data_IF_633489795233
#
_entry.id   IF_633489795233
#
_cell.length_a   1.000
_cell.length_b   1.000
_cell.length_c   1.000
_cell.angle_alpha   90.00
_cell.angle_beta   90.00
_cell.angle_gamma   90.00
#
_symmetry.space_group_name_H-M   'P 1'
#
loop_
_entity.id
_entity.type
_entity.pdbx_description
1 polymer ?
#
# COMPACT_ATOMS: atom_id res chain seq x y z
N UNK A 1 -2.27 -35.90 -10.95
CA UNK A 1 -1.49 -37.02 -10.35
C UNK A 1 -0.20 -37.91 -11.00
N UNK A 2 -1.07 -38.72 -11.56
CA UNK A 2 0.21 -39.25 -12.72
C UNK A 2 1.32 -38.70 -13.77
N UNK A 3 0.73 -37.26 -13.83
CA UNK A 3 1.68 -36.31 -14.45
C UNK A 3 2.89 -35.55 -13.68
N UNK A 4 2.81 -36.08 -12.82
CA UNK A 4 4.08 -35.64 -11.44
C UNK A 4 3.81 -34.20 -10.39
N UNK A 5 2.12 -34.42 -10.93
CA UNK A 5 1.82 -33.25 -10.02
C UNK A 5 1.75 -33.38 -8.01
N UNK A 6 1.94 -32.45 -7.20
CA UNK A 6 2.06 -32.97 -6.11
C UNK A 6 0.92 -31.60 -5.98
N UNK A 7 -0.30 -32.96 -4.70
CA UNK A 7 -1.40 -32.31 -4.25
C UNK A 7 -1.09 -31.44 -2.32
N UNK A 8 -1.47 -30.35 -2.69
CA UNK A 8 -1.31 -29.67 -1.30
C UNK A 8 -2.56 -30.35 -0.31
N UNK A 9 -2.37 -29.75 0.70
CA UNK A 9 -3.37 -29.55 1.54
C UNK A 9 -4.22 -27.95 0.99
N UNK A 10 -5.68 -28.02 1.15
CA UNK A 10 -6.85 -27.18 0.82
C UNK A 10 -6.33 -26.14 1.76
N UNK A 11 -5.91 -25.05 1.18
CA UNK A 11 -5.27 -23.42 1.87
C UNK A 11 -4.98 -22.62 0.46
N UNK A 12 -4.69 -21.43 1.17
CA UNK A 12 -4.01 -20.41 0.56
C UNK A 12 -2.79 -21.02 -0.03
N UNK A 13 -2.28 -21.53 0.92
CA UNK A 13 -0.54 -21.94 0.55
C UNK A 13 0.33 -20.69 -0.04
N UNK A 14 1.05 -21.36 -1.42
CA UNK A 14 2.22 -20.26 -2.00
C UNK A 14 1.39 -18.79 -2.50
N UNK A 15 0.28 -19.06 -2.68
CA UNK A 15 -0.67 -18.00 -3.00
C UNK A 15 -0.37 -17.00 -2.26
N UNK A 16 -0.23 -16.66 -1.49
CA UNK A 16 -0.07 -15.61 0.09
C UNK A 16 1.50 -15.90 0.33
N UNK A 17 2.39 -16.33 -0.15
CA UNK A 17 4.05 -16.81 0.28
C UNK A 17 4.11 -17.71 1.32
N UNK A 18 3.15 -18.52 1.80
CA UNK A 18 3.47 -19.56 2.74
C UNK A 18 3.19 -20.58 2.08
N UNK A 19 4.17 -21.95 2.84
CA UNK A 19 4.02 -23.13 2.82
C UNK A 19 4.79 -23.85 1.53
N UNK A 20 4.54 -24.82 1.09
CA UNK A 20 4.96 -25.59 -0.01
C UNK A 20 4.88 -25.06 -1.43
N UNK A 21 6.06 -24.92 -2.17
CA UNK A 21 5.66 -24.20 -3.68
C UNK A 21 6.15 -23.18 -3.44
N UNK A 22 7.33 -22.15 -2.71
CA UNK A 22 7.58 -20.96 -2.91
C UNK A 22 8.49 -20.94 -4.03
N UNK A 23 7.90 -20.00 -4.80
CA UNK A 23 8.62 -19.43 -5.69
C UNK A 23 10.54 -19.38 -5.12
N UNK A 24 11.49 -19.74 -5.65
CA UNK A 24 13.14 -19.43 -4.96
C UNK A 24 13.45 -18.19 -6.13
N UNK A 25 14.89 -17.70 -5.93
CA UNK A 25 15.67 -16.37 -6.05
C UNK A 25 15.64 -16.69 -7.49
N UNK A 26 15.43 -16.06 -8.30
CA UNK A 26 15.79 -16.04 -9.84
C UNK A 26 14.81 -17.09 -10.26
N UNK A 27 14.05 -17.67 -9.79
CA UNK A 27 13.23 -19.14 -10.62
C UNK A 27 12.53 -18.23 -11.17
N UNK A 28 11.46 -18.33 -12.54
CA UNK A 28 10.16 -18.42 -13.50
C UNK A 28 9.21 -19.08 -13.03
N UNK A 29 8.09 -18.74 -12.52
CA UNK A 29 7.03 -19.77 -12.31
C UNK A 29 5.56 -19.00 -13.22
N UNK A 30 4.86 -19.97 -13.54
CA UNK A 30 2.94 -19.72 -13.43
C UNK A 30 2.21 -20.19 -12.85
N UNK A 31 1.34 -19.56 -12.54
CA UNK A 31 0.46 -19.66 -11.38
C UNK A 31 -1.31 -19.41 -11.89
N UNK A 32 -2.00 -20.36 -11.21
CA UNK A 32 -3.39 -20.15 -11.36
C UNK A 32 -4.30 -19.30 -10.46
N UNK A 33 -2.96 -18.47 -9.37
CA UNK A 33 -3.24 -17.64 -8.72
C UNK A 33 -4.17 -16.23 -9.07
N UNK A 34 -4.31 -15.42 -8.34
CA UNK A 34 -4.85 -14.13 -8.75
C UNK A 34 -4.01 -12.48 -8.51
N UNK A 35 -2.99 -12.99 -7.77
CA UNK A 35 -1.86 -12.09 -7.37
C UNK A 35 -0.51 -12.57 -7.47
N UNK A 36 -0.17 -11.78 -8.58
CA UNK A 36 1.61 -12.08 -8.68
C UNK A 36 2.45 -10.67 -8.04
N UNK A 37 2.24 -10.04 -7.28
CA UNK A 37 3.12 -8.82 -7.06
C UNK A 37 4.83 -9.47 -6.31
N UNK A 38 5.40 -8.50 -6.64
CA UNK A 38 7.17 -8.79 -5.99
C UNK A 38 7.02 -9.33 -5.07
N UNK A 39 7.47 -10.41 -4.15
CA UNK A 39 7.88 -11.33 -3.79
C UNK A 39 6.41 -11.61 -2.80
N UNK A 40 5.66 -11.32 -3.84
CA UNK A 40 4.20 -12.21 -2.98
C UNK A 40 4.33 -13.78 -2.76
N UNK A 41 5.11 -14.52 -3.31
CA UNK A 41 4.89 -15.82 -3.51
C UNK A 41 5.83 -16.41 -3.45
N UNK A 42 6.92 -15.96 -2.82
CA UNK A 42 8.35 -16.62 -2.68
C UNK A 42 9.22 -15.06 -2.62
N UNK A 43 10.65 -16.01 -2.99
CA UNK A 43 11.19 -14.59 -3.24
C UNK A 43 11.06 -13.51 -4.29
N UNK A 44 11.55 -12.25 -4.07
CA UNK A 44 11.59 -10.74 -4.36
C UNK A 44 12.12 -10.59 -5.93
N UNK A 45 13.04 -11.74 -6.01
CA UNK A 45 13.72 -11.64 -7.45
C UNK A 45 13.30 -12.85 -8.39
N UNK A 46 12.06 -13.47 -8.10
CA UNK A 46 11.54 -14.37 -8.62
C UNK A 46 10.25 -14.00 -9.65
N UNK A 47 10.15 -13.93 -10.80
CA UNK A 47 9.08 -13.65 -11.53
C UNK A 47 8.03 -15.23 -11.62
N UNK A 48 6.43 -14.38 -11.50
CA UNK A 48 5.47 -14.77 -11.50
C UNK A 48 4.47 -14.32 -12.16
N UNK A 49 3.41 -15.40 -13.41
CA UNK A 49 2.77 -15.34 -14.60
C UNK A 49 1.52 -15.75 -13.65
N UNK A 50 0.37 -15.12 -14.31
CA UNK A 50 -0.99 -15.65 -13.94
C UNK A 50 -1.44 -15.66 -14.64
N UNK A 51 -2.00 -17.29 -14.60
CA UNK A 51 -2.60 -18.04 -16.35
C UNK A 51 -3.86 -18.68 -15.47
N UNK A 52 -4.63 -19.62 -16.56
CA UNK A 52 -5.94 -20.45 -16.47
C UNK A 52 -5.08 -21.46 -15.67
N UNK A 53 -5.96 -22.31 -15.03
CA UNK A 53 -5.34 -23.90 -14.46
C UNK A 53 -4.99 -25.01 -15.88
N UNK A 54 -6.05 -24.65 -17.12
CA UNK A 54 -5.82 -25.18 -18.08
C UNK A 54 -3.80 -25.40 -18.91
N UNK A 55 -3.44 -23.46 -18.72
CA UNK A 55 -2.24 -23.05 -19.33
C UNK A 55 -0.97 -23.37 -17.97
N UNK A 56 -1.72 -23.33 -17.40
CA UNK A 56 -0.23 -23.72 -15.99
C UNK A 56 -0.11 -25.21 -16.36
N UNK A 57 -0.89 -25.95 -16.74
CA UNK A 57 -0.72 -27.59 -16.54
C UNK A 57 -0.29 -27.55 -18.32
N UNK A 58 -0.19 -26.85 -19.09
CA UNK A 58 -0.01 -26.88 -20.31
C UNK A 58 1.89 -26.82 -20.26
N UNK A 59 1.92 -25.34 -19.44
CA UNK A 59 3.37 -24.77 -19.39
C UNK A 59 4.27 -25.93 -18.76
N UNK A 60 3.40 -26.75 -17.32
CA UNK A 60 4.25 -27.13 -16.61
C UNK A 60 4.98 -28.59 -17.46
N UNK A 61 3.90 -28.98 -18.03
CA UNK A 61 3.88 -30.60 -19.43
C UNK A 61 5.53 -29.98 -20.21
N UNK A 62 5.07 -28.85 -20.53
CA UNK A 62 6.19 -28.56 -21.52
C UNK A 62 7.76 -27.57 -21.37
N UNK A 63 7.71 -27.42 -20.10
CA UNK A 63 8.38 -26.46 -19.43
C UNK A 63 9.03 -25.23 -19.83
N UNK A 64 7.98 -24.73 -20.44
CA UNK A 64 8.06 -23.39 -20.85
C UNK A 64 6.25 -22.65 -20.80
N UNK A 65 5.98 -21.48 -20.78
CA UNK A 65 5.45 -20.73 -21.09
C UNK A 65 4.44 -20.83 -22.15
N UNK A 66 3.09 -21.62 -22.33
CA UNK A 66 2.65 -22.19 -23.42
C UNK A 66 0.74 -22.56 -23.93
N UNK A 67 -0.01 -22.54 -24.64
CA UNK A 67 -1.14 -22.33 -24.60
C UNK A 67 -1.18 -23.77 -24.69
N UNK A 68 -2.29 -24.37 -24.11
CA UNK A 68 -3.18 -25.59 -24.22
C UNK A 68 -3.31 -26.25 -25.41
N UNK A 69 -3.60 -25.46 -26.46
CA UNK A 69 -4.02 -25.73 -27.99
C UNK A 69 -3.40 -24.20 -28.59
N UNK A 70 -2.82 -24.38 -30.12
CA UNK A 70 -2.94 -23.35 -30.95
C UNK A 70 -3.80 -22.36 -31.27
N UNK A 71 -3.84 -20.76 -31.06
CA UNK A 71 -4.53 -20.03 -31.41
C UNK A 71 -4.00 -19.15 -32.96
N UNK A 72 -5.24 -18.63 -33.62
CA UNK A 72 -4.86 -18.12 -34.60
C UNK A 72 -4.30 -16.42 -34.24
N UNK A 73 -3.29 -15.93 -34.59
CA UNK A 73 -3.27 -14.61 -34.46
C UNK A 73 -4.46 -13.53 -34.63
N UNK A 74 -4.34 -12.83 -33.71
CA UNK A 74 -5.48 -11.49 -33.80
C UNK A 74 -4.57 -10.58 -32.89
N UNK A 75 -5.19 -8.96 -33.61
CA UNK A 75 -4.86 -7.99 -32.96
C UNK A 75 -4.99 -7.69 -31.78
N UNK A 76 -4.58 -7.11 -30.78
CA UNK A 76 -4.98 -6.99 -29.26
C UNK A 76 -5.76 -5.88 -29.32
N UNK A 77 -7.20 -5.68 -29.22
CA UNK A 77 -7.88 -4.47 -29.23
C UNK A 77 -7.92 -3.87 -27.51
N UNK A 78 -7.37 -2.56 -27.07
CA UNK A 78 -7.19 -2.13 -26.00
C UNK A 78 -7.45 -0.53 -25.99
N UNK A 79 -8.59 -0.37 -25.16
CA UNK A 79 -8.87 0.82 -24.61
C UNK A 79 -8.98 1.46 -22.96
N UNK A 80 -8.33 3.06 -23.13
CA UNK A 80 -7.30 3.74 -22.09
C UNK A 80 -8.45 4.55 -21.76
N UNK A 81 -9.43 5.04 -20.80
CA UNK A 81 -10.76 5.97 -20.51
C UNK A 81 -10.15 6.57 -19.09
N UNK A 82 -9.70 7.57 -19.26
CA UNK A 82 -9.08 8.59 -17.51
C UNK A 82 -9.79 9.52 -17.47
N UNK A 83 -11.39 9.32 -16.11
CA UNK A 83 -11.83 10.49 -15.84
C UNK A 83 -10.95 11.82 -15.30
N UNK A 84 -11.12 13.04 -15.86
CA UNK A 84 -10.56 14.24 -15.27
C UNK A 84 -11.55 14.62 -13.71
N UNK A 85 -11.15 14.92 -12.71
CA UNK A 85 -10.96 14.60 -11.28
C UNK A 85 -10.88 16.78 -11.09
N UNK A 86 -11.66 17.29 -11.15
CA UNK A 86 -11.95 18.79 -11.24
C UNK A 86 -11.18 19.08 -9.87
N UNK A 87 -10.32 19.73 -9.62
CA UNK A 87 -9.77 20.74 -8.42
C UNK A 87 -10.22 20.96 -7.40
N UNK A 88 -10.31 20.60 -6.31
CA UNK A 88 -11.22 21.05 -4.98
C UNK A 88 -10.36 22.40 -4.45
N UNK A 89 -10.98 23.73 -4.31
CA UNK A 89 -10.29 24.63 -3.60
C UNK A 89 -10.42 24.00 -1.82
N UNK A 90 -9.02 24.83 -1.37
CA UNK A 90 -9.23 24.68 -0.25
C UNK A 90 -9.75 25.31 0.90
N UNK A 91 -10.08 24.17 1.96
CA UNK A 91 -11.46 24.64 2.51
C UNK A 91 -10.99 24.33 3.92
N UNK A 92 -11.06 25.72 4.80
CA UNK A 92 -10.61 25.57 6.59
C UNK A 92 -12.22 24.73 6.82
N UNK A 93 -11.75 23.80 8.54
CA UNK A 93 -11.92 23.07 9.18
C UNK A 93 -11.55 22.62 10.71
N UNK A 94 -12.62 23.21 11.51
CA UNK A 94 -12.57 23.27 12.72
C UNK A 94 -11.33 21.96 12.87
N UNK A 95 -10.64 22.19 14.34
CA UNK A 95 -10.02 20.85 14.55
C UNK A 95 -10.21 20.52 15.95
N UNK A 96 -10.85 19.07 15.46
CA UNK A 96 -11.29 18.62 16.73
C UNK A 96 -10.28 18.48 18.17
N UNK A 97 -10.88 18.32 19.50
CA UNK A 97 -10.17 18.23 20.49
C UNK A 97 -9.08 17.21 20.59
N UNK A 98 -7.93 17.03 20.55
CA UNK A 98 -7.13 16.06 20.20
C UNK A 98 -6.38 16.00 18.98
N UNK A 99 -6.82 16.27 18.06
CA UNK A 99 -6.61 16.01 16.85
C UNK A 99 -5.52 17.22 16.76
N UNK A 100 -4.18 16.49 16.14
CA UNK A 100 -2.97 17.48 15.48
C UNK A 100 -3.61 18.87 14.63
N UNK A 101 -3.34 20.04 15.06
CA UNK A 101 -3.78 21.30 13.95
C UNK A 101 -2.50 21.18 12.82
N UNK A 102 -1.27 20.49 13.02
CA UNK A 102 -0.56 20.58 12.27
C UNK A 102 0.99 19.49 12.11
N UNK A 103 1.48 18.92 11.32
CA UNK A 103 2.44 18.08 11.38
C UNK A 103 3.61 18.82 10.19
N UNK A 104 4.64 18.27 11.00
CA UNK A 104 6.35 18.94 9.98
C UNK A 104 7.20 17.54 10.30
N UNK A 105 8.12 17.19 8.85
CA UNK A 105 8.77 16.34 8.81
C UNK A 105 9.09 16.20 7.55
N UNK A 106 10.38 15.51 7.42
CA UNK A 106 10.84 15.10 6.22
C UNK A 106 10.21 14.34 4.87
N UNK A 107 9.71 14.40 3.93
CA UNK A 107 9.33 13.48 2.74
C UNK A 107 10.53 12.14 2.66
N UNK A 108 9.58 11.31 2.75
CA UNK A 108 9.86 9.85 2.79
C UNK A 108 8.83 9.23 0.75
N UNK A 109 9.82 9.95 0.09
CA UNK A 109 9.17 9.81 -1.19
C UNK A 109 9.03 8.25 -1.92
N UNK A 110 7.71 7.74 -2.02
CA UNK A 110 7.90 6.20 -2.86
C UNK A 110 7.22 6.88 -4.11
N UNK A 111 8.35 6.94 -5.40
CA UNK A 111 7.20 7.08 -6.72
C UNK A 111 7.02 5.86 -7.04
N UNK A 112 5.82 4.99 -6.96
CA UNK A 112 5.16 3.96 -7.10
C UNK A 112 3.80 4.13 -7.10
N UNK A 113 3.34 3.94 -8.94
CA UNK A 113 1.80 3.89 -8.65
C UNK A 113 1.71 2.48 -8.57
N UNK A 114 0.21 2.26 -7.61
CA UNK A 114 -0.11 0.75 -7.52
C UNK A 114 0.48 0.26 -6.53
N UNK A 115 1.29 0.78 -5.44
CA UNK A 115 2.07 0.13 -4.30
C UNK A 115 1.19 -0.70 -3.86
N UNK A 116 1.30 -1.92 -4.04
CA UNK A 116 -0.10 -2.74 -2.81
C UNK A 116 0.12 -2.95 -1.72
N UNK A 117 -0.69 -3.73 -0.98
CA UNK A 117 -0.62 -4.06 0.75
C UNK A 117 0.59 -4.82 0.71
N UNK A 118 1.14 -5.94 -0.17
CA UNK A 118 2.47 -6.90 0.04
C UNK A 118 3.72 -5.75 0.05
N UNK A 119 3.45 -4.37 -0.78
CA UNK A 119 4.76 -3.48 -1.04
C UNK A 119 4.72 -2.75 0.07
N UNK A 120 3.82 -2.80 1.25
CA UNK A 120 3.73 -2.00 2.57
C UNK A 120 4.13 -2.77 3.50
N UNK A 121 3.29 -4.18 4.05
CA UNK A 121 3.58 -5.12 4.55
C UNK A 121 3.58 -6.52 4.39
N UNK A 122 4.43 -7.37 4.00
CA UNK A 122 4.42 -8.65 3.08
C UNK A 122 3.20 -9.78 3.64
N UNK A 123 2.22 -10.50 2.72
CA UNK A 123 1.92 -11.61 3.26
C UNK A 123 2.10 -12.19 4.25
N UNK A 124 3.65 -12.80 3.98
CA UNK A 124 4.20 -13.72 5.41
C UNK A 124 4.03 -13.08 6.73
N UNK A 125 3.56 -12.13 6.57
CA UNK A 125 4.06 -11.16 7.75
C UNK A 125 2.08 -11.18 8.89
N UNK A 126 0.74 -11.46 7.80
CA UNK A 126 -0.07 -11.27 8.00
C UNK A 126 -0.69 -11.73 9.31
N UNK A 127 -0.45 -12.96 8.86
CA UNK A 127 -0.87 -14.34 9.95
C UNK A 127 -0.50 -14.92 11.10
N UNK A 128 1.00 -13.87 11.74
CA UNK A 128 1.63 -13.68 12.96
C UNK A 128 0.96 -12.51 14.11
N UNK A 129 -0.05 -13.16 14.93
CA UNK A 129 -0.44 -12.75 15.84
C UNK A 129 0.47 -11.89 17.15
N UNK A 130 1.52 -12.91 17.51
CA UNK A 130 2.42 -12.40 18.16
C UNK A 130 3.05 -11.31 18.17
N UNK A 131 3.25 -10.75 17.09
CA UNK A 131 4.01 -9.90 16.45
C UNK A 131 3.72 -8.11 17.20
N UNK A 132 5.12 -7.66 17.28
CA UNK A 132 4.78 -5.96 18.42
C UNK A 132 4.72 -5.33 17.70
N UNK A 133 4.55 -4.33 18.09
CA UNK A 133 4.15 -3.23 17.48
C UNK A 133 5.59 -2.50 16.68
N UNK A 134 6.63 -3.08 16.92
CA UNK A 134 7.85 -2.61 16.66
C UNK A 134 8.49 -3.35 15.95
N UNK A 135 8.23 -5.38 15.97
CA UNK A 135 8.60 -5.72 14.96
C UNK A 135 7.63 -5.54 13.53
N UNK A 136 6.35 -5.13 13.96
CA UNK A 136 5.38 -4.58 12.77
C UNK A 136 6.20 -3.30 11.81
N UNK A 137 6.38 -2.45 12.56
CA UNK A 137 7.31 -1.28 12.26
C UNK A 137 8.94 -1.43 11.48
N UNK A 138 9.52 -2.46 11.85
CA UNK A 138 10.60 -3.03 11.48
C UNK A 138 10.15 -3.83 9.82
N UNK A 139 8.94 -4.08 9.51
CA UNK A 139 9.01 -4.78 7.96
C UNK A 139 7.96 -3.96 7.41
N UNK A 140 8.13 -2.87 7.64
CA UNK A 140 7.71 -1.83 6.37
C UNK A 140 8.14 -2.06 5.64
N UNK A 141 7.51 -1.89 4.48
CA UNK A 141 8.13 -1.62 3.04
C UNK A 141 9.31 -2.69 2.78
N UNK A 142 9.41 -3.56 3.41
CA UNK A 142 10.50 -5.22 2.93
C UNK A 142 10.63 -5.32 1.31
N UNK A 143 9.65 -5.78 1.10
CA UNK A 143 9.42 -5.94 -0.48
C UNK A 143 9.59 -4.85 -1.42
N UNK A 144 8.78 -3.50 -0.97
CA UNK A 144 9.26 -2.39 -1.72
C UNK A 144 10.81 -2.55 -1.93
N UNK A 145 11.33 -1.95 -1.00
CA UNK A 145 12.21 -1.32 -0.41
C UNK A 145 13.16 -1.80 0.80
N UNK A 146 13.74 -2.91 0.81
CA UNK A 146 14.88 -3.13 1.85
C UNK A 146 15.50 -2.14 2.78
N UNK A 147 15.71 -0.82 1.98
CA UNK A 147 16.45 0.59 2.60
C UNK A 147 15.80 1.27 3.29
N UNK A 148 14.66 1.21 3.11
CA UNK A 148 13.23 2.14 3.43
C UNK A 148 13.35 2.23 5.47
N UNK A 149 13.85 1.54 6.16
CA UNK A 149 13.95 1.51 7.57
C UNK A 149 15.75 2.19 7.96
N UNK A 150 16.15 2.37 7.19
CA UNK A 150 17.66 2.70 7.45
C UNK A 150 17.05 4.89 6.88
N UNK A 151 16.84 4.67 5.59
CA UNK A 151 16.64 6.13 5.28
C UNK A 151 15.48 7.27 6.19
N UNK A 152 14.48 5.76 7.28
CA UNK A 152 13.75 6.27 7.83
C UNK A 152 13.99 7.05 9.57
N UNK A 153 13.33 8.29 9.34
CA UNK A 153 13.44 9.01 10.65
C UNK A 153 12.08 9.57 11.42
N UNK A 154 12.10 9.18 12.71
CA UNK A 154 10.83 9.78 12.99
C UNK A 154 10.03 10.67 12.62
N UNK A 155 9.06 10.50 12.42
CA UNK A 155 8.30 12.01 12.30
C UNK A 155 8.45 12.44 10.82
N UNK A 156 9.13 11.57 9.69
CA UNK A 156 9.01 11.83 8.37
C UNK A 156 7.75 11.09 7.94
N UNK A 157 7.00 12.11 6.82
CA UNK A 157 5.79 12.17 6.15
C UNK A 157 5.81 10.89 4.91
N UNK A 158 5.28 10.29 4.59
CA UNK A 158 5.34 8.93 3.47
C UNK A 158 4.57 10.04 2.29
N UNK A 159 5.13 9.69 1.04
CA UNK A 159 4.47 10.56 -0.25
C UNK A 159 4.46 9.34 -1.08
N UNK A 160 2.83 9.11 -1.49
CA UNK A 160 3.51 8.07 -2.54
C UNK A 160 2.52 8.60 -4.11
N UNK A 161 2.74 7.42 -4.87
CA UNK A 161 2.09 7.38 -6.47
C UNK A 161 0.47 7.14 -6.32
N UNK A 162 0.00 7.05 -7.24
CA UNK A 162 -1.71 7.02 -7.29
C UNK A 162 -1.80 5.10 -7.01
N UNK A 163 -3.28 5.51 -6.51
CA UNK A 163 -3.81 4.00 -5.92
C UNK A 163 -2.90 3.31 -5.02
N UNK A 164 -2.64 3.57 -4.20
CA UNK A 164 -1.55 3.14 -2.75
C UNK A 164 -2.44 2.28 -1.96
N UNK A 165 -2.25 1.34 -1.39
CA UNK A 165 -2.82 0.27 -0.33
C UNK A 165 -3.56 -0.78 -1.56
N UNK A 166 -3.07 -1.08 -2.86
CA UNK A 166 -4.14 -1.90 -3.71
C UNK A 166 -3.71 -2.78 -3.29
N UNK A 167 -4.47 -4.11 -3.68
CA UNK A 167 -4.00 -5.41 -3.41
C UNK A 167 -5.43 -6.04 -2.19
N UNK A 168 -4.58 -6.35 -1.53
CA UNK A 168 -4.99 -7.26 0.23
C UNK A 168 -5.83 -6.26 1.28
N UNK A 169 -7.23 -6.75 1.51
CA UNK A 169 -7.70 -5.97 2.70
C UNK A 169 -6.75 -6.05 3.90
N UNK A 170 -5.62 -6.05 3.99
CA UNK A 170 -5.03 -5.82 5.20
C UNK A 170 -5.09 -4.54 6.27
N UNK A 171 -5.66 -4.75 7.19
CA UNK A 171 -5.58 -3.43 7.82
C UNK A 171 -3.70 -3.27 8.75
N UNK A 172 -3.00 -4.10 8.93
CA UNK A 172 -1.52 -4.24 9.22
C UNK A 172 -0.78 -3.62 8.19
N UNK A 173 -1.25 -3.10 7.42
CA UNK A 173 -0.10 -2.23 6.26
C UNK A 173 -0.80 -0.45 6.62
N UNK A 174 -1.65 -0.17 7.46
CA UNK A 174 -2.26 0.83 7.75
C UNK A 174 -1.19 1.17 9.72
N UNK A 175 -1.60 -0.15 9.90
CA UNK A 175 -0.94 -0.39 11.81
C UNK A 175 0.40 -0.26 11.99
N UNK A 176 1.00 -1.12 11.05
CA UNK A 176 2.91 -0.84 11.18
C UNK A 176 3.38 0.88 10.59
N UNK A 177 2.22 1.21 9.71
CA UNK A 177 2.73 2.78 9.71
C UNK A 177 2.34 3.51 10.47
N UNK A 178 1.38 2.93 11.13
CA UNK A 178 1.03 4.78 12.95
C UNK A 178 2.22 3.47 13.57
N UNK A 179 2.12 2.81 14.13
CA UNK A 179 3.72 1.85 14.81
C UNK A 179 4.71 2.99 14.97
N UNK A 180 5.15 2.46 13.16
CA UNK A 180 6.73 3.28 13.12
C UNK A 180 6.78 4.76 13.21
N UNK A 181 5.51 5.19 13.99
CA UNK A 181 5.58 6.55 14.00
C UNK A 181 5.94 7.72 12.77
N UNK A 182 4.97 7.21 11.83
CA UNK A 182 4.73 8.08 10.86
C UNK A 182 3.48 8.72 10.95
N UNK A 183 3.21 10.26 10.65
CA UNK A 183 2.29 10.68 10.96
C UNK A 183 1.13 10.84 10.04
N UNK A 184 1.11 10.71 9.12
CA UNK A 184 0.51 10.27 7.44
C UNK A 184 1.17 9.87 6.43
N UNK A 185 -0.12 9.00 5.64
CA UNK A 185 0.66 9.58 4.48
C UNK A 185 -0.11 9.82 3.27
N UNK A 186 0.14 10.75 2.26
CA UNK A 186 0.18 11.47 1.45
C UNK A 186 0.17 10.74 0.23
N UNK A 187 -1.19 10.71 -0.53
CA UNK A 187 -0.48 10.09 -2.43
C UNK A 187 -1.45 10.48 -2.77
N UNK A 188 -1.41 10.45 -4.25
CA UNK A 188 -2.20 10.41 -5.53
C UNK A 188 -3.66 10.11 -5.72
N UNK A 189 -3.51 8.79 -5.00
CA UNK A 189 -5.05 8.34 -4.70
C UNK A 189 -5.03 6.99 -4.07
N UNK A 190 -5.65 6.39 -3.32
CA UNK A 190 -5.75 5.39 -2.58
C UNK A 190 -6.87 4.27 -2.96
N UNK A 191 -6.04 2.86 -2.70
CA UNK A 191 -7.54 2.07 -2.59
C UNK A 191 -8.37 2.67 -1.54
N UNK A 192 -9.66 2.13 -1.93
CA UNK A 192 -11.03 2.55 -0.97
C UNK A 192 -11.00 1.44 0.38
N UNK A 193 -10.41 0.11 0.26
CA UNK A 193 -10.08 -0.40 1.32
C UNK A 193 -8.68 0.20 2.25
N UNK A 194 -7.93 -0.19 1.46
CA UNK A 194 -6.60 0.80 2.54
C UNK A 194 -7.40 2.45 3.40
N UNK A 195 -7.76 3.09 2.64
CA UNK A 195 -7.99 4.31 3.28
C UNK A 195 -9.12 3.78 4.26
N UNK A 196 -9.97 3.10 4.38
CA UNK A 196 -10.89 2.94 4.84
C UNK A 196 -10.39 2.37 6.07
N UNK A 197 -9.38 1.30 6.13
CA UNK A 197 -8.78 0.59 7.19
C UNK A 197 -7.66 1.56 7.83
N UNK A 198 -6.85 2.64 7.12
CA UNK A 198 -6.24 3.61 7.89
C UNK A 198 -7.19 4.54 9.19
N UNK A 199 -8.12 4.65 8.17
CA UNK A 199 -9.08 5.88 9.25
C UNK A 199 -9.92 4.67 10.43
N UNK A 200 -10.32 3.58 9.82
CA UNK A 200 -10.71 2.84 11.15
C UNK A 200 -9.51 2.46 11.99
N UNK A 201 -8.49 2.47 11.85
CA UNK A 201 -6.96 2.39 12.81
C UNK A 201 -6.75 3.62 13.34
N UNK A 202 -7.53 4.65 12.84
CA UNK A 202 -6.92 6.08 13.52
C UNK A 202 -4.80 6.50 12.99
N UNK A 203 -5.59 6.13 12.22
CA UNK A 203 -3.99 6.75 11.14
C UNK A 203 -4.50 7.73 9.71
N UNK A 204 -3.98 8.70 9.65
CA UNK A 204 -4.36 9.64 8.69
C UNK A 204 -3.68 9.45 7.41
N UNK A 205 -4.83 9.51 6.28
CA UNK A 205 -4.45 9.36 5.24
C UNK A 205 -4.97 10.55 4.40
N UNK A 206 -4.60 11.28 3.12
CA UNK A 206 -5.58 11.82 2.66
C UNK A 206 -4.55 12.34 0.97
N UNK A 207 -5.78 12.67 0.29
CA UNK A 207 -5.09 12.74 -1.61
C UNK A 207 -4.42 14.26 -1.80
N UNK A 208 -3.17 14.15 -2.55
CA UNK A 208 -2.58 15.80 -3.38
C UNK A 208 -2.39 15.03 -4.03
N UNK A 209 -2.82 14.92 -5.40
CA UNK A 209 -2.09 14.80 -6.80
C UNK A 209 -1.17 15.76 -7.41
N UNK A 210 -1.68 16.56 -7.14
CA UNK A 210 -0.63 17.89 -7.25
C UNK A 210 0.56 18.00 -6.51
N UNK A 211 0.53 17.42 -5.13
CA UNK A 211 2.02 17.41 -4.59
C UNK A 211 2.99 16.09 -4.87
N UNK A 212 2.00 15.60 -5.54
CA UNK A 212 2.86 13.91 -6.42
C UNK A 212 3.43 14.64 -7.50
N UNK A 213 2.84 14.83 -8.36
CA UNK A 213 3.17 15.75 -9.27
C UNK A 213 4.55 16.65 -9.46
N UNK A 214 4.44 17.37 -8.17
CA UNK A 214 5.19 18.26 -8.19
C UNK A 214 6.78 17.62 -7.55
N UNK A 215 6.53 16.66 -6.66
CA UNK A 215 7.73 16.09 -6.06
C UNK A 215 8.53 15.17 -7.43
N UNK A 216 7.61 14.52 -8.57
CA UNK A 216 8.09 13.49 -9.65
C UNK A 216 8.96 15.30 -10.43
N UNK A 217 8.65 16.28 -10.52
CA UNK A 217 9.20 17.48 -11.70
C UNK A 217 10.59 17.79 -10.64
N UNK A 218 10.61 17.46 -9.33
CA UNK A 218 11.69 18.47 -8.33
C UNK A 218 12.85 17.68 -8.15
N UNK A 219 12.49 16.03 -7.87
CA UNK A 219 13.23 15.09 -7.16
C UNK A 219 14.14 14.36 -8.17
N UNK A 220 15.32 14.60 -8.07
CA UNK A 220 16.15 13.50 -9.22
C UNK A 220 16.47 12.21 -8.05
N UNK A 221 16.85 11.08 -9.48
CA UNK A 221 17.67 10.13 -8.47
C UNK A 221 16.54 9.20 -8.21
N UNK A 222 15.54 8.82 -8.78
CA UNK A 222 14.01 7.92 -8.57
C UNK A 222 14.86 6.66 -7.63
N UNK A 223 15.58 6.81 -6.55
CA UNK A 223 15.62 5.25 -5.82
C UNK A 223 13.98 4.68 -5.45
N UNK A 224 13.60 3.80 -4.96
CA UNK A 224 12.50 2.90 -4.71
C UNK A 224 11.89 4.11 -3.64
N UNK A 225 12.63 4.43 -2.50
CA UNK A 225 12.10 5.42 -1.91
C UNK A 225 13.37 6.53 -1.80
N UNK A 226 12.49 8.00 -2.21
CA UNK A 226 13.60 8.92 -2.20
C UNK A 226 13.52 9.93 -0.96
N UNK A 227 14.53 10.22 0.02
CA UNK A 227 14.32 11.50 0.83
C UNK A 227 14.63 12.53 0.39
N UNK A 228 12.76 13.06 0.35
CA UNK A 228 13.08 14.62 0.21
C UNK A 228 12.85 15.90 0.77
N UNK A 229 12.34 16.72 0.48
CA UNK A 229 12.50 18.07 1.52
C UNK A 229 11.08 18.15 2.57
N UNK A 230 11.89 18.76 3.35
CA UNK A 230 10.37 19.26 4.53
C UNK A 230 9.43 19.43 4.04
N UNK A 231 7.97 18.99 4.43
CA UNK A 231 6.89 19.51 4.49
C UNK A 231 6.32 19.69 5.97
N UNK A 232 5.37 21.15 5.56
CA UNK A 232 4.67 21.48 6.94
C UNK A 232 2.93 20.97 5.80
N UNK A 233 2.28 20.80 7.03
CA UNK A 233 1.24 20.21 6.65
C UNK A 233 -0.05 20.86 7.83
N UNK A 234 -0.64 22.02 7.20
CA UNK A 234 -1.77 22.58 8.41
C UNK A 234 -3.00 22.08 8.21
N UNK A 235 -3.83 21.45 9.25
CA UNK A 235 -4.80 20.51 9.06
C UNK A 235 -6.06 21.49 9.12
N UNK A 236 -5.81 22.24 9.73
CA UNK A 236 -7.15 23.74 9.64
C UNK A 236 -7.42 24.39 8.40
N UNK A 237 -6.29 24.48 7.66
CA UNK A 237 -6.67 25.81 6.52
C UNK A 237 -6.60 24.38 5.16
N UNK A 238 -6.57 22.78 5.80
CA UNK A 238 -6.10 22.45 4.39
C UNK A 238 -4.89 22.40 3.30
N UNK A 239 -3.71 22.98 3.99
CA UNK A 239 -3.19 23.09 3.01
C UNK A 239 -1.34 22.61 3.74
N UNK A 240 -0.39 21.93 2.50
CA UNK A 240 0.66 21.83 2.67
C UNK A 240 1.11 22.51 2.46
N UNK A 241 2.67 22.46 2.95
CA UNK A 241 3.52 23.78 2.15
C UNK A 241 5.22 23.00 1.70
N UNK A 242 5.39 23.06 1.08
CA UNK A 242 6.79 22.54 0.55
C UNK A 242 7.53 23.32 -0.40
N UNK A 243 8.75 23.10 -0.58
CA UNK A 243 10.28 24.49 -1.26
C UNK A 243 9.40 25.85 -1.74
N UNK A 244 8.80 26.49 -0.92
CA UNK A 244 8.01 27.61 -0.80
C UNK A 244 6.32 27.32 -1.54
N UNK A 245 6.50 26.55 -1.92
CA UNK A 245 5.09 25.86 -2.93
C UNK A 245 3.99 25.61 -1.58
N UNK A 246 2.28 25.80 -2.18
CA UNK A 246 1.28 25.20 -0.93
C UNK A 246 0.40 24.47 -2.09
N UNK A 247 0.17 23.31 -1.62
CA UNK A 247 -0.93 22.96 -2.00
C UNK A 247 -2.06 22.63 -1.31
N UNK A 248 -3.18 22.55 -1.76
CA UNK A 248 -4.79 21.94 -0.91
C UNK A 248 -4.70 20.92 -1.31
N UNK A 249 -5.51 20.08 0.19
CA UNK A 249 -6.07 18.71 -0.24
C UNK A 249 -7.62 18.69 0.68
N UNK A 250 -8.02 17.62 0.19
CA UNK A 250 -9.50 17.55 0.90
C UNK A 250 -9.14 17.63 2.32
N UNK A 251 -10.36 18.53 2.69
CA UNK A 251 -10.26 18.23 4.70
C UNK A 251 -10.65 17.29 4.95
N UNK A 252 -9.81 17.12 6.14
CA UNK A 252 -10.38 15.63 6.98
C UNK A 252 -11.80 16.17 7.67
N UNK A 253 -13.01 15.41 7.43
CA UNK A 253 -14.19 15.23 8.29
C UNK A 253 -13.89 15.39 9.76
N UNK A 254 -14.99 16.15 10.68
CA UNK A 254 -15.14 15.59 11.79
C UNK A 254 -15.10 14.15 12.21
N UNK A 255 -15.93 13.15 11.37
CA UNK A 255 -15.95 11.91 11.65
C UNK A 255 -14.73 11.12 11.75
N UNK A 256 -13.81 11.76 10.56
CA UNK A 256 -12.64 11.25 10.51
C UNK A 256 -11.47 11.61 11.57
N UNK A 257 -11.33 13.03 12.11
CA UNK A 257 -11.11 13.08 12.95
C UNK A 257 -11.28 12.34 14.65
N UNK A 258 -12.55 11.92 14.92
CA UNK A 258 -13.00 11.79 15.73
C UNK A 258 -12.01 10.20 16.20
N UNK A 259 -12.04 9.68 14.92
CA UNK A 259 -11.55 8.16 14.54
C UNK A 259 -10.25 8.05 14.89
N UNK A 260 -9.28 9.12 14.22
CA UNK A 260 -7.81 9.35 14.80
C UNK A 260 -8.03 9.97 16.54
N UNK A 261 -8.46 10.78 17.07
CA UNK A 261 -8.68 11.12 18.31
C UNK A 261 -8.56 9.86 19.15
N UNK A 262 -9.82 9.06 18.59
CA UNK A 262 -10.38 8.17 19.92
C UNK A 262 -8.94 6.94 19.51
N UNK A 263 -8.27 7.31 18.40
CA UNK A 263 -6.78 6.15 18.15
C UNK A 263 -7.74 4.43 17.34
N UNK A 264 -9.07 4.92 16.63
CA UNK A 264 -9.48 3.79 16.35
C UNK A 264 -10.70 3.61 16.29
N UNK A 265 -11.97 3.03 15.33
CA UNK A 265 -12.84 2.75 15.05
C UNK A 265 -13.66 1.78 16.64
N UNK A 266 -12.63 1.35 17.34
CA UNK A 266 -13.11 -0.22 18.35
C UNK A 266 -12.76 0.76 19.51
N UNK A 267 -11.94 1.15 19.78
CA UNK A 267 -11.94 2.80 21.23
C UNK A 267 -13.04 3.93 20.91
N UNK A 268 -13.21 4.23 19.78
CA UNK A 268 -14.59 5.18 19.45
C UNK A 268 -15.90 4.44 20.28
N UNK A 269 -16.04 3.30 19.30
CA UNK A 269 -17.55 2.50 19.92
C UNK A 269 -17.19 2.22 21.46
N UNK A 270 -15.91 1.80 22.02
CA UNK A 270 -15.58 1.27 23.79
C UNK A 270 -15.97 2.70 24.42
N UNK A 271 -15.82 3.68 23.86
CA UNK A 271 -15.82 5.16 24.61
C UNK A 271 -17.06 5.62 24.70
N UNK A 272 -18.05 5.28 23.76
CA UNK A 272 -19.39 5.57 22.98
C UNK A 272 -20.42 4.81 24.38
N UNK A 273 -19.90 3.30 23.92
CA UNK A 273 -20.67 2.73 24.84
C UNK A 273 -20.66 3.10 26.31
N UNK A 274 -19.33 3.08 27.14
CA UNK A 274 -18.74 3.63 27.95
C UNK A 274 -19.87 5.02 29.03
N UNK A 275 -20.12 5.81 28.21
CA UNK A 275 -20.68 7.08 28.24
C UNK A 275 -22.68 7.07 27.86
N UNK A 276 -22.47 5.89 28.18
CA UNK A 276 -24.19 5.18 28.20
C UNK A 276 -24.26 4.84 29.12
N UNK A 277 -23.86 4.14 29.35
CA UNK A 277 -23.76 2.82 31.16
C UNK A 277 -23.59 4.45 32.52
#
# INVERSE_FOLDING_TARGET
LGAGAIALPPGCGACIGLGRGLVQKGETAISATNRNFKGRMGDRDAYVYLASPAVVAASALAGFICAPTNFAERPAGTAVRRPEKKSRPAASVQITEGFPSSVRGRVLFIDKDNLNTDGIYAGKHTYRDDMTPEQMAAVTFENYDPNFNALYQKGDVVVAGFNFGTGSSREQAATALKFKGIPCVIAGSFSETYKRNAFNNGFVVFECPELVTHLRETLDNRAPTTVGPEITIDYAKSILAVDGKSFAFPPLSPAAQELIVAGGAENLVASRLRAKA
#
